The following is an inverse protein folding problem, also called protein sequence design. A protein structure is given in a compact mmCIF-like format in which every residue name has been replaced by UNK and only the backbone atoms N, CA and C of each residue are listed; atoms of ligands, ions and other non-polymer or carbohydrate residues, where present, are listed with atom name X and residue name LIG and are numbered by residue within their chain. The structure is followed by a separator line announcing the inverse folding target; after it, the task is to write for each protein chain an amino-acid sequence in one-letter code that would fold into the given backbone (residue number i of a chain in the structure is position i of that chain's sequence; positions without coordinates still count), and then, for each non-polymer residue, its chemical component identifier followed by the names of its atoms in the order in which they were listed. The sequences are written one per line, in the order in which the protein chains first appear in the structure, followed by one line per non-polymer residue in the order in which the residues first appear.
data_IF_739285972091
#
_entry.id   IF_739285972091
#
_cell.length_a   1.000
_cell.length_b   1.000
_cell.length_c   1.000
_cell.angle_alpha   90.00
_cell.angle_beta   90.00
_cell.angle_gamma   90.00
#
_symmetry.space_group_name_H-M   'P 1'
#
loop_
_entity.id
_entity.type
_entity.pdbx_description
1 polymer ?
#
# COMPACT_ATOMS: atom_id res chain seq x y z
N UNK A 1 3.14 28.16 -0.14
CA UNK A 1 3.19 27.60 1.01
C UNK A 1 3.51 26.18 0.72
N UNK A 2 4.47 25.12 1.37
CA UNK A 2 4.39 23.40 0.80
C UNK A 2 3.12 22.95 1.07
N UNK A 3 2.17 23.07 1.53
CA UNK A 3 0.94 22.16 2.12
C UNK A 3 -0.28 22.89 2.15
N UNK A 4 -0.69 24.07 1.24
CA UNK A 4 -1.57 24.71 1.66
C UNK A 4 -3.04 23.94 0.71
N UNK A 5 -2.87 22.87 0.16
CA UNK A 5 -3.94 21.81 0.04
C UNK A 5 -5.05 20.96 1.07
N UNK A 6 -3.71 21.38 2.55
CA UNK A 6 -4.82 20.64 3.37
C UNK A 6 -5.52 21.45 4.52
N UNK A 7 -6.31 21.09 4.95
CA UNK A 7 -7.31 21.93 5.99
C UNK A 7 -7.05 20.95 7.27
N UNK A 8 -7.07 21.74 8.31
CA UNK A 8 -6.78 21.09 9.49
C UNK A 8 -8.13 20.13 9.92
N UNK A 9 -7.43 19.55 10.63
CA UNK A 9 -8.48 18.28 11.48
C UNK A 9 -9.77 19.37 12.09
N UNK A 10 -10.71 18.28 12.21
CA UNK A 10 -11.80 18.84 12.44
C UNK A 10 -11.83 19.47 13.94
N UNK A 11 -12.36 20.84 14.56
CA UNK A 11 -12.76 21.31 15.95
C UNK A 11 -13.32 20.10 16.71
N UNK A 12 -14.68 19.32 16.35
CA UNK A 12 -14.80 18.52 17.12
C UNK A 12 -13.65 17.02 17.42
N UNK A 13 -13.10 16.69 16.64
CA UNK A 13 -12.06 15.84 16.61
C UNK A 13 -11.15 16.29 17.88
N UNK A 14 -10.38 17.53 17.84
CA UNK A 14 -9.67 18.32 18.50
C UNK A 14 -10.01 18.35 20.15
N UNK A 15 -11.53 18.29 19.99
CA UNK A 15 -12.38 18.67 21.35
C UNK A 15 -12.19 17.05 21.78
N UNK A 16 -12.51 16.06 21.18
CA UNK A 16 -12.66 14.34 21.44
C UNK A 16 -11.29 14.47 21.93
N UNK A 17 -10.09 14.40 21.04
CA UNK A 17 -8.82 14.10 21.71
C UNK A 17 -8.32 15.05 23.16
N UNK A 18 -9.17 16.14 23.58
CA UNK A 18 -8.61 16.51 24.82
C UNK A 18 -9.05 15.78 26.03
N UNK A 19 -10.43 14.61 25.73
CA UNK A 19 -10.87 13.84 26.44
C UNK A 19 -10.43 12.63 26.77
N UNK A 20 -9.58 12.50 25.74
CA UNK A 20 -8.49 11.32 26.06
C UNK A 20 -7.50 11.16 27.22
N UNK A 21 -7.34 10.03 27.35
CA UNK A 21 -6.08 9.93 28.68
C UNK A 21 -4.94 10.30 27.76
N UNK A 22 -3.53 10.54 28.83
CA UNK A 22 -2.50 10.28 28.19
C UNK A 22 -1.80 9.13 27.26
N UNK A 23 -2.38 8.32 27.95
CA UNK A 23 -1.90 6.70 27.30
C UNK A 23 -2.35 6.56 25.82
N UNK A 24 -3.52 7.02 25.53
CA UNK A 24 -4.48 6.86 24.34
C UNK A 24 -3.45 7.15 23.26
N UNK A 25 -3.84 6.92 22.23
CA UNK A 25 -3.45 7.74 20.29
C UNK A 25 -3.50 8.81 20.77
N UNK A 26 -4.34 9.33 20.29
CA UNK A 26 -4.76 10.81 20.27
C UNK A 26 -3.78 11.96 20.75
N UNK A 27 -3.39 11.25 21.98
CA UNK A 27 -2.71 12.55 22.76
C UNK A 27 -1.06 12.37 22.66
N UNK A 28 -0.51 11.68 21.75
CA UNK A 28 0.40 10.82 21.16
C UNK A 28 0.95 12.05 19.56
N UNK A 29 -0.17 12.16 19.07
CA UNK A 29 -0.05 12.72 17.24
C UNK A 29 -0.05 13.96 17.26
N UNK A 30 0.90 14.63 16.63
CA UNK A 30 0.51 15.91 16.63
C UNK A 30 -0.10 16.33 15.77
N UNK A 31 -0.89 17.28 15.74
CA UNK A 31 -2.27 17.49 14.38
C UNK A 31 -1.79 18.80 13.92
N UNK A 32 -2.67 19.12 12.80
CA UNK A 32 -2.61 20.06 11.99
C UNK A 32 -3.97 20.73 12.54
N UNK A 33 -3.91 22.37 13.06
CA UNK A 33 -4.77 22.64 13.63
C UNK A 33 -5.42 23.99 13.01
N UNK A 34 -6.34 25.03 13.37
CA UNK A 34 -6.32 26.44 12.67
C UNK A 34 -5.12 27.08 13.30
N UNK A 35 -4.45 26.82 14.15
CA UNK A 35 -3.47 27.58 14.73
C UNK A 35 -2.27 27.20 14.83
N UNK A 36 -1.75 26.19 13.94
CA UNK A 36 -0.73 25.31 14.18
C UNK A 36 -0.56 24.27 13.28
N UNK A 37 0.56 24.15 12.54
CA UNK A 37 0.73 23.49 11.64
C UNK A 37 2.13 22.48 12.43
N UNK A 38 2.25 20.96 12.40
CA UNK A 38 3.32 19.57 12.93
C UNK A 38 4.31 20.45 12.75
N UNK A 39 5.57 20.36 13.07
CA UNK A 39 7.41 20.52 12.78
C UNK A 39 7.20 19.06 11.78
N UNK A 40 7.82 18.61 10.71
CA UNK A 40 7.79 17.93 9.69
C UNK A 40 8.98 17.14 9.97
N UNK A 41 10.10 17.98 10.60
CA UNK A 41 11.15 17.18 10.76
C UNK A 41 11.48 15.76 12.07
N UNK A 42 10.51 16.14 12.50
CA UNK A 42 10.74 14.76 13.36
C UNK A 42 9.13 13.54 12.97
N UNK A 43 8.68 13.88 12.12
CA UNK A 43 7.42 13.55 11.35
C UNK A 43 8.17 11.90 11.07
N UNK A 44 7.31 10.81 11.45
CA UNK A 44 7.69 9.70 10.12
C UNK A 44 6.02 9.01 9.62
N UNK A 45 5.28 9.45 10.41
CA UNK A 45 4.08 8.61 9.29
C UNK A 45 2.96 10.10 9.17
N UNK A 46 2.24 10.48 8.18
CA UNK A 46 1.28 11.49 8.49
C UNK A 46 0.13 10.81 7.88
N UNK A 47 -1.05 11.02 8.90
CA UNK A 47 -2.23 10.73 8.95
C UNK A 47 -2.94 11.91 7.61
N UNK A 48 -3.95 11.56 6.36
CA UNK A 48 -3.98 12.51 5.66
C UNK A 48 -5.57 11.57 5.29
N UNK A 49 -6.23 12.58 4.97
CA UNK A 49 -7.92 12.03 4.83
C UNK A 49 -7.92 12.72 2.95
N UNK A 50 -8.45 12.20 2.87
CA UNK A 50 -9.15 12.75 1.49
C UNK A 50 -10.22 12.03 0.84
N UNK A 51 -11.78 12.78 1.77
CA UNK A 51 -12.61 12.40 1.59
C UNK A 51 -13.55 12.48 -0.30
N UNK A 52 -12.60 12.29 -1.12
CA UNK A 52 -13.25 12.34 -2.36
C UNK A 52 -13.50 11.07 -3.27
N UNK A 53 -14.87 10.87 -3.35
CA UNK A 53 -15.85 9.92 -4.04
C UNK A 53 -16.09 9.59 -5.47
N UNK A 54 -16.06 10.79 -5.86
CA UNK A 54 -16.45 11.32 -7.45
C UNK A 54 -15.95 10.40 -8.92
N UNK A 55 -14.93 9.48 -8.27
CA UNK A 55 -14.35 8.68 -9.29
C UNK A 55 -14.61 7.48 -8.96
N UNK A 56 -16.00 7.05 -8.00
CA UNK A 56 -16.80 5.56 -7.66
C UNK A 56 -18.29 6.22 -8.36
N UNK A 57 -18.35 5.71 -9.37
CA UNK A 57 -20.31 5.50 -9.66
C UNK A 57 -21.11 5.18 -9.02
N UNK A 58 -21.35 4.36 -8.27
CA UNK A 58 -21.82 3.92 -7.22
C UNK A 58 -21.71 4.46 -5.98
N UNK A 59 -20.86 5.20 -5.20
CA UNK A 59 -21.05 6.34 -4.49
C UNK A 59 -22.05 7.25 -3.95
N UNK A 60 -22.64 6.78 -2.94
CA UNK A 60 -24.12 7.67 -3.03
C UNK A 60 -24.11 9.05 -1.50
N UNK A 61 -22.59 8.67 -0.84
CA UNK A 61 -22.68 9.55 0.15
C UNK A 61 -21.27 9.92 0.26
N UNK A 62 -21.54 10.97 0.87
CA UNK A 62 -20.08 11.90 1.41
C UNK A 62 -19.21 11.40 2.24
N UNK A 63 -18.00 11.46 2.10
CA UNK A 63 -17.12 10.32 2.56
C UNK A 63 -16.99 11.40 4.12
N UNK A 64 -17.51 10.77 5.63
CA UNK A 64 -16.89 11.21 6.97
C UNK A 64 -15.79 10.46 7.49
N UNK A 65 -14.81 10.77 7.40
CA UNK A 65 -13.39 10.56 8.26
C UNK A 65 -13.46 10.35 9.61
N UNK A 66 -14.60 11.04 9.86
CA UNK A 66 -14.31 11.22 11.69
C UNK A 66 -15.00 10.34 12.66
N UNK A 67 -15.50 9.22 12.38
CA UNK A 67 -15.65 7.88 12.97
C UNK A 67 -14.18 7.26 12.89
N UNK A 68 -13.39 7.11 11.93
CA UNK A 68 -12.59 6.23 11.62
C UNK A 68 -11.50 7.00 12.77
N UNK A 69 -11.10 8.74 12.78
CA UNK A 69 -10.11 9.17 13.29
C UNK A 69 -10.38 9.20 14.96
N UNK A 70 -12.29 9.15 15.11
CA UNK A 70 -12.64 9.05 17.03
C UNK A 70 -12.01 7.24 17.26
N UNK A 71 -12.11 6.87 16.51
CA UNK A 71 -11.76 4.63 16.34
C UNK A 71 -10.29 5.18 16.61
N UNK A 72 -9.91 4.72 16.13
CA UNK A 72 -8.10 5.17 16.06
C UNK A 72 -7.59 5.95 17.38
N UNK A 73 -8.14 7.23 17.49
CA UNK A 73 -7.19 7.95 18.72
C UNK A 73 -7.67 7.54 20.12
N UNK A 74 -8.81 7.03 19.88
CA UNK A 74 -9.28 6.06 21.05
C UNK A 74 -8.27 5.28 21.54
N UNK A 75 -7.38 4.39 20.56
CA UNK A 75 -6.91 2.91 21.14
C UNK A 75 -5.51 3.24 21.31
N UNK A 76 -5.16 1.98 22.32
CA UNK A 76 -3.22 2.59 22.66
C UNK A 76 -2.47 2.35 22.00
N UNK A 77 -1.42 2.64 21.49
CA UNK A 77 -0.07 2.42 21.09
C UNK A 77 0.17 1.47 21.33
N UNK A 78 1.39 0.81 20.98
CA UNK A 78 2.40 -0.24 21.43
C UNK A 78 3.09 0.39 21.78
N UNK A 79 4.65 -0.22 22.31
CA UNK A 79 5.59 0.53 22.53
C UNK A 79 6.63 1.18 21.93
N UNK A 80 5.95 2.14 20.90
CA UNK A 80 6.22 2.98 19.59
C UNK A 80 7.41 4.42 20.06
N UNK A 81 8.11 4.34 18.87
CA UNK A 81 9.11 5.24 18.83
C UNK A 81 9.05 6.09 17.92
N UNK A 82 7.90 5.55 16.64
CA UNK A 82 7.90 7.17 15.81
C UNK A 82 6.80 7.94 15.95
N UNK A 83 7.36 9.02 15.67
CA UNK A 83 6.59 10.14 15.94
C UNK A 83 5.51 10.38 14.44
N UNK A 84 3.54 10.44 14.68
CA UNK A 84 2.83 10.31 14.12
C UNK A 84 2.25 12.07 13.98
N UNK A 85 1.79 12.00 12.63
CA UNK A 85 0.82 13.97 12.56
C UNK A 85 0.01 13.11 11.86
N UNK A 86 -1.41 13.74 12.25
CA UNK A 86 -2.56 14.08 11.78
C UNK A 86 -2.72 15.42 10.66
N UNK A 87 -2.46 15.50 9.27
CA UNK A 87 -2.06 16.78 8.62
C UNK A 87 -3.47 17.06 8.24
N UNK A 88 -4.53 16.69 8.61
CA UNK A 88 -5.96 16.97 8.44
C UNK A 88 -6.36 16.73 6.81
N UNK A 89 -6.75 16.94 5.85
CA UNK A 89 -8.00 16.68 4.35
C UNK A 89 -7.45 17.37 3.71
N UNK A 90 -7.52 16.32 2.66
CA UNK A 90 -7.42 17.09 1.19
C UNK A 90 -8.87 17.25 1.02
N UNK A 91 -9.34 18.30 0.74
CA UNK A 91 -11.29 18.42 0.74
C UNK A 91 -10.87 18.33 -1.18
N UNK A 92 -12.41 17.84 -1.57
CA UNK A 92 -12.26 18.16 -2.91
C UNK A 92 -12.63 18.95 -3.51
N UNK A 93 -11.60 19.07 -4.90
CA UNK A 93 -11.61 20.30 -5.65
C UNK A 93 -12.86 20.63 -6.58
N UNK A 94 -12.80 21.60 -7.65
CA UNK A 94 -13.96 21.90 -8.15
C UNK A 94 -13.81 20.84 -9.04
N UNK A 95 -13.07 20.30 -9.42
CA UNK A 95 -13.25 18.48 -10.31
C UNK A 95 -12.20 17.55 -9.66
N UNK A 96 -12.52 16.23 -10.10
CA UNK A 96 -11.77 15.42 -9.65
C UNK A 96 -10.15 15.64 -9.94
N UNK A 97 -9.88 16.36 -10.86
CA UNK A 97 -8.51 16.45 -11.51
C UNK A 97 -7.76 17.13 -10.23
N UNK A 98 -8.85 18.18 -9.79
CA UNK A 98 -7.85 19.47 -9.09
C UNK A 98 -7.89 18.48 -7.65
N UNK A 99 -8.24 17.52 -7.25
CA UNK A 99 -8.31 16.53 -5.94
C UNK A 99 -7.09 15.93 -6.41
N UNK A 100 -6.89 15.26 -7.38
CA UNK A 100 -5.65 14.49 -7.92
C UNK A 100 -4.51 15.40 -8.10
N UNK A 101 -4.73 16.67 -8.20
CA UNK A 101 -3.52 17.49 -8.42
C UNK A 101 -3.05 17.74 -6.98
N UNK A 102 -3.42 17.92 -5.80
CA UNK A 102 -3.87 18.35 -4.34
C UNK A 102 -3.16 17.34 -3.93
N UNK A 103 -3.76 16.09 -3.93
CA UNK A 103 -3.18 14.50 -3.62
C UNK A 103 -1.32 13.82 -3.87
N UNK A 104 -1.33 14.45 -4.94
CA UNK A 104 -0.36 13.98 -5.63
C UNK A 104 0.70 15.19 -5.12
N UNK A 105 0.28 16.38 -5.13
CA UNK A 105 1.46 17.25 -4.55
C UNK A 105 1.85 17.15 -3.26
N UNK A 106 1.49 17.04 -2.18
CA UNK A 106 1.11 17.04 -0.80
C UNK A 106 2.03 15.36 -0.85
N UNK A 107 1.61 14.23 -1.48
CA UNK A 107 2.37 13.01 -0.97
C UNK A 107 3.42 12.80 -1.96
N UNK A 108 3.87 13.79 -2.99
CA UNK A 108 5.31 13.82 -3.31
C UNK A 108 6.38 14.47 -2.84
N UNK A 109 5.78 15.32 -2.03
CA UNK A 109 6.41 16.22 -0.52
C UNK A 109 6.79 15.62 0.75
N UNK A 110 5.96 14.44 1.26
CA UNK A 110 5.70 13.82 2.14
C UNK A 110 7.21 13.11 1.56
N UNK A 111 6.99 11.98 0.45
CA UNK A 111 7.98 11.01 0.17
C UNK A 111 9.44 11.52 -0.09
N UNK A 112 9.56 12.93 -0.48
CA UNK A 112 10.49 13.82 -0.61
C UNK A 112 11.28 13.80 1.02
N UNK A 113 11.06 14.35 1.71
CA UNK A 113 11.08 14.24 3.05
C UNK A 113 11.29 13.03 3.93
N UNK A 114 11.43 12.28 3.41
CA UNK A 114 11.48 10.46 4.01
C UNK A 114 9.91 10.19 5.15
N UNK A 115 8.93 10.87 4.56
CA UNK A 115 7.65 10.91 5.52
C UNK A 115 6.47 9.72 4.71
N UNK A 116 6.15 8.82 5.70
CA UNK A 116 5.46 7.93 5.19
C UNK A 116 3.75 8.35 5.42
N UNK A 117 3.11 8.61 4.08
CA UNK A 117 1.99 8.95 3.59
C UNK A 117 0.73 7.97 4.44
N UNK A 118 -0.09 7.86 5.26
CA UNK A 118 -1.11 7.09 5.47
C UNK A 118 -2.68 7.40 5.37
N UNK A 119 -3.08 7.32 3.76
CA UNK A 119 -4.28 7.72 3.11
C UNK A 119 -4.92 7.45 3.38
N UNK A 120 -6.23 8.10 3.98
CA UNK A 120 -7.79 7.79 4.01
C UNK A 120 -8.47 8.33 3.16
N UNK A 121 -8.81 7.46 2.50
CA UNK A 121 -9.34 7.85 0.63
C UNK A 121 -10.98 7.80 1.16
N UNK A 122 -11.73 8.37 -0.13
CA UNK A 122 -13.12 7.52 -0.07
C UNK A 122 -12.70 6.68 -1.49
N UNK A 123 -12.96 7.13 -2.73
CA UNK A 123 -12.62 5.63 -3.84
C UNK A 123 -11.77 5.45 -4.30
N UNK A 124 -11.27 4.63 -4.74
CA UNK A 124 -9.74 3.77 -5.03
C UNK A 124 -8.96 4.51 -6.43
N UNK A 125 -9.95 5.40 -6.86
CA UNK A 125 -9.08 6.20 -8.37
C UNK A 125 -8.12 6.82 -7.73
N UNK A 126 -8.18 7.07 -6.55
CA UNK A 126 -6.81 7.86 -5.54
C UNK A 126 -5.43 7.46 -6.21
N UNK A 127 -5.45 5.97 -6.25
CA UNK A 127 -4.47 5.08 -6.06
C UNK A 127 -3.43 6.14 -7.22
N UNK A 128 -4.48 7.00 -8.37
CA UNK A 128 -3.64 7.05 -9.71
C UNK A 128 -2.41 8.14 -9.28
N UNK A 129 -2.97 9.54 -8.24
CA UNK A 129 -2.01 10.23 -8.03
C UNK A 129 -1.27 9.76 -6.96
N UNK A 130 -1.42 8.71 -6.06
CA UNK A 130 -0.23 8.63 -5.13
C UNK A 130 0.72 8.05 -5.86
N UNK A 131 0.16 6.85 -7.15
CA UNK A 131 1.54 6.89 -7.87
C UNK A 131 2.17 7.48 -8.66
N UNK A 132 1.13 8.83 -8.68
CA UNK A 132 2.07 9.69 -9.80
C UNK A 132 2.98 10.48 -8.85
N UNK A 133 2.54 10.29 -7.40
CA UNK A 133 3.28 11.02 -6.58
C UNK A 133 5.21 10.82 -6.85
N UNK A 134 5.49 9.63 -7.45
CA UNK A 134 6.48 8.79 -7.51
C UNK A 134 7.48 9.25 -8.45
N UNK A 135 6.83 10.46 -9.35
CA UNK A 135 7.83 10.70 -10.34
C UNK A 135 8.23 11.94 -9.84
N UNK A 136 8.05 12.24 -9.07
CA UNK A 136 8.80 13.24 -8.20
C UNK A 136 10.15 12.64 -7.26
N UNK A 137 9.99 11.69 -7.10
CA UNK A 137 11.53 11.16 -6.55
C UNK A 137 12.05 10.18 -7.52
N UNK A 138 12.14 10.41 -9.15
CA UNK A 138 12.19 9.63 -9.64
C UNK A 138 12.74 8.06 -9.63
N UNK A 139 11.43 7.16 -8.77
CA UNK A 139 11.94 5.93 -8.70
C UNK A 139 10.95 4.89 -9.36
N UNK A 140 11.10 3.88 -9.59
CA UNK A 140 10.56 2.53 -10.53
C UNK A 140 9.38 2.31 -9.07
N UNK A 141 7.91 1.82 -9.17
CA UNK A 141 7.02 1.61 -8.24
C UNK A 141 6.91 0.11 -8.67
N UNK A 142 6.91 -0.61 -7.16
CA UNK A 142 5.98 -1.85 -7.01
C UNK A 142 4.62 -1.13 -6.33
N UNK A 143 3.79 -1.37 -6.75
CA UNK A 143 2.10 -1.39 -6.39
C UNK A 143 1.32 -2.54 -6.03
N UNK A 144 1.19 -2.68 -4.95
CA UNK A 144 0.38 -3.68 -4.31
C UNK A 144 -1.22 -3.32 -3.88
N UNK A 145 -1.97 -3.80 -4.20
CA UNK A 145 -3.49 -3.60 -4.44
C UNK A 145 -4.02 -4.90 -3.61
N UNK A 146 -4.37 -4.96 -2.37
CA UNK A 146 -5.39 -5.92 -1.67
C UNK A 146 -6.66 -5.66 -1.73
N UNK A 147 -7.61 -6.25 -2.94
CA UNK A 147 -8.55 -6.07 -3.61
C UNK A 147 -9.11 -7.66 -4.50
N UNK A 148 -10.40 -7.55 -4.36
CA UNK A 148 -11.10 -8.79 -4.74
C UNK A 148 -11.38 -8.50 -6.61
N UNK A 149 -10.82 -7.40 -7.18
CA UNK A 149 -10.52 -7.01 -8.41
C UNK A 149 -9.19 -6.33 -8.68
N UNK A 150 -9.34 -6.28 -10.42
CA UNK A 150 -8.11 -5.98 -10.86
C UNK A 150 -8.33 -4.73 -11.62
N UNK A 151 -9.51 -3.67 -11.86
CA UNK A 151 -9.88 -2.34 -11.89
C UNK A 151 -9.57 -1.98 -13.23
N UNK A 152 -9.37 -2.63 -14.30
CA UNK A 152 -8.33 -2.88 -16.09
C UNK A 152 -10.20 -2.04 -16.44
N UNK A 153 -10.88 -1.25 -15.86
CA UNK A 153 -12.36 -0.65 -16.60
C UNK A 153 -11.81 0.29 -18.32
N UNK A 154 -12.70 0.56 -19.12
CA UNK A 154 -12.74 0.85 -19.89
C UNK A 154 -12.46 2.38 -19.74
N UNK A 155 -11.55 3.51 -20.56
CA UNK A 155 -10.75 4.38 -20.38
C UNK A 155 -11.86 5.42 -20.82
N UNK A 156 -12.63 4.93 -22.05
CA UNK A 156 -13.12 5.84 -22.52
C UNK A 156 -14.52 6.68 -21.81
N UNK A 157 -14.45 6.62 -20.04
CA UNK A 157 -15.28 7.18 -19.14
C UNK A 157 -14.22 8.06 -18.56
N UNK A 158 -13.08 8.19 -18.44
CA UNK A 158 -11.99 9.31 -17.47
C UNK A 158 -11.63 8.06 -16.51
N UNK A 159 -10.65 8.28 -15.41
CA UNK A 159 -10.57 7.40 -14.67
C UNK A 159 -11.41 7.32 -13.72
N UNK A 160 -11.64 6.21 -13.22
CA UNK A 160 -12.92 5.79 -11.87
C UNK A 160 -12.16 4.77 -11.11
N UNK A 161 -12.76 4.24 -9.97
CA UNK A 161 -12.57 3.43 -9.28
C UNK A 161 -11.97 1.71 -9.73
N UNK A 162 -12.93 1.36 -10.73
CA UNK A 162 -13.16 0.42 -11.66
C UNK A 162 -12.18 0.40 -12.89
N UNK A 163 -11.42 1.66 -12.62
CA UNK A 163 -10.55 2.11 -14.07
C UNK A 163 -9.09 2.42 -13.86
N UNK A 164 -8.44 2.67 -12.85
CA UNK A 164 -7.14 3.07 -12.57
C UNK A 164 -5.99 2.66 -13.23
N UNK A 165 -6.28 1.29 -12.70
CA UNK A 165 -4.59 0.56 -13.47
C UNK A 165 -4.58 0.47 -14.71
N UNK A 166 -5.18 0.65 -15.70
CA UNK A 166 -5.95 0.75 -16.89
C UNK A 166 -4.90 2.50 -17.13
N UNK A 167 -5.27 3.14 -16.84
CA UNK A 167 -4.75 4.83 -17.08
C UNK A 167 -3.20 4.73 -16.21
N UNK A 168 -2.45 3.44 -15.02
CA UNK A 168 -1.62 4.01 -14.24
C UNK A 168 -0.92 3.04 -15.38
N UNK A 169 -0.81 2.20 -16.50
CA UNK A 169 -0.44 1.23 -17.12
C UNK A 169 0.33 1.81 -18.71
N UNK A 170 -1.13 2.79 -18.79
CA UNK A 170 -0.91 3.24 -20.35
C UNK A 170 -0.38 4.87 -20.40
N UNK A 171 -0.22 5.85 -18.89
CA UNK A 171 0.41 6.56 -18.99
C UNK A 171 1.80 6.63 -18.96
N UNK A 172 1.86 7.96 -19.78
CA UNK A 172 3.71 8.03 -19.52
C UNK A 172 3.77 9.36 -18.86
N UNK A 173 5.44 9.36 -17.91
CA UNK A 173 6.69 8.44 -18.09
C UNK A 173 5.34 6.87 -17.44
N UNK A 174 5.64 6.20 -17.66
CA UNK A 174 5.45 4.20 -17.02
C UNK A 174 6.71 4.10 -15.97
N UNK A 175 5.99 4.77 -14.82
CA UNK A 175 7.43 4.28 -13.77
C UNK A 175 7.02 3.27 -12.61
N UNK A 176 5.73 2.08 -13.40
CA UNK A 176 5.37 0.89 -12.57
C UNK A 176 6.15 -0.23 -13.18
N UNK A 177 7.07 -0.47 -12.11
CA UNK A 177 7.60 -1.99 -11.84
C UNK A 177 7.36 -3.01 -11.85
N UNK A 178 6.17 -2.90 -10.84
CA UNK A 178 5.50 -4.07 -11.02
C UNK A 178 4.44 -3.92 -10.25
N UNK A 179 3.01 -4.62 -10.53
CA UNK A 179 2.04 -4.64 -9.82
C UNK A 179 1.27 -5.95 -9.70
N UNK A 180 0.85 -6.17 -8.19
CA UNK A 180 0.89 -7.13 -7.85
C UNK A 180 -0.64 -6.85 -7.17
N UNK A 181 -1.91 -8.03 -7.23
CA UNK A 181 -3.35 -7.84 -6.71
C UNK A 181 -3.28 -9.20 -5.62
N UNK A 182 -3.59 -8.88 -4.21
CA UNK A 182 -3.57 -9.90 -3.56
C UNK A 182 -5.34 -9.92 -3.23
N UNK A 183 -5.91 -10.85 -3.42
CA UNK A 183 -7.51 -11.55 -2.52
C UNK A 183 -8.16 -11.29 -4.12
N UNK A 184 -7.33 -11.39 -4.98
CA UNK A 184 -8.46 -11.49 -6.54
C UNK A 184 -9.83 -12.45 -6.07
N UNK A 185 -10.85 -11.92 -7.09
CA UNK A 185 -11.58 -13.56 -7.10
C UNK A 185 -12.18 -13.39 -8.65
N UNK A 186 -12.08 -14.71 -9.27
CA UNK A 186 -12.35 -14.82 -10.69
C UNK A 186 -13.73 -14.22 -11.18
N UNK A 187 -14.50 -14.55 -10.18
CA UNK A 187 -15.77 -14.35 -10.36
C UNK A 187 -16.05 -12.36 -10.81
N UNK A 188 -15.32 -11.60 -10.20
CA UNK A 188 -15.28 -10.11 -10.09
C UNK A 188 -14.40 -10.07 -11.38
N UNK A 189 -13.66 -10.75 -12.39
CA UNK A 189 -12.66 -10.35 -12.94
C UNK A 189 -12.79 -11.59 -14.50
N UNK A 190 -13.08 -10.31 -15.33
CA UNK A 190 -12.83 -11.35 -16.67
C UNK A 190 -11.76 -12.01 -17.51
N UNK A 191 -12.15 -12.64 -18.16
CA UNK A 191 -10.80 -13.51 -18.51
C UNK A 191 -9.84 -12.89 -19.16
N UNK A 192 -10.16 -11.55 -19.86
CA UNK A 192 -9.60 -10.55 -20.85
C UNK A 192 -8.62 -10.01 -19.47
N UNK A 193 -9.24 -9.34 -18.41
CA UNK A 193 -8.37 -8.55 -17.50
C UNK A 193 -7.12 -10.20 -16.89
N UNK A 194 -7.61 -11.42 -16.71
CA UNK A 194 -6.35 -12.36 -16.37
C UNK A 194 -5.85 -12.32 -17.09
N UNK A 195 -6.06 -12.73 -18.19
CA UNK A 195 -4.73 -12.59 -19.57
C UNK A 195 -4.18 -11.41 -19.91
N UNK A 196 -4.60 -10.42 -18.99
CA UNK A 196 -4.18 -8.79 -19.15
C UNK A 196 -2.92 -9.05 -18.63
N UNK A 197 -3.25 -9.21 -16.52
CA UNK A 197 -2.04 -9.58 -15.74
C UNK A 197 -1.33 -10.59 -16.81
N UNK A 198 -1.08 -12.04 -16.48
CA UNK A 198 -0.55 -13.09 -17.43
C UNK A 198 0.72 -12.09 -18.07
N UNK A 199 -0.19 -11.69 -19.53
CA UNK A 199 0.69 -10.79 -20.52
C UNK A 199 1.82 -9.40 -19.95
N UNK A 200 1.68 -9.00 -19.06
CA UNK A 200 2.53 -7.91 -18.43
C UNK A 200 3.01 -8.60 -17.14
N UNK A 201 3.04 -9.74 -17.06
CA UNK A 201 3.93 -10.31 -15.88
C UNK A 201 3.86 -9.72 -14.57
N UNK A 202 2.71 -9.61 -14.00
CA UNK A 202 2.31 -8.88 -13.07
C UNK A 202 1.35 -10.08 -12.31
N UNK A 203 1.96 -10.14 -10.64
CA UNK A 203 1.21 -10.99 -9.75
C UNK A 203 -0.04 -10.95 -9.07
N UNK A 204 -0.73 -11.85 -9.18
CA UNK A 204 -1.67 -11.96 -8.67
C UNK A 204 -2.37 -13.11 -8.07
N UNK A 205 -2.68 -13.06 -6.51
CA UNK A 205 -3.26 -14.59 -5.49
C UNK A 205 -4.46 -14.26 -5.25
N UNK A 206 -5.13 -15.53 -5.35
CA UNK A 206 -6.40 -15.69 -5.14
C UNK A 206 -6.56 -15.70 -3.93
N UNK A 207 -8.01 -15.14 -3.33
CA UNK A 207 -8.20 -14.52 -1.92
C UNK A 207 -7.96 -16.04 -0.99
N UNK A 208 -8.68 -17.06 -1.74
CA UNK A 208 -8.47 -18.83 -1.07
C UNK A 208 -7.17 -19.18 -0.89
N UNK A 209 -6.28 -18.83 -1.70
CA UNK A 209 -4.60 -18.94 -1.88
C UNK A 209 -4.04 -18.88 -0.51
N UNK A 210 -4.65 -16.74 -0.50
CA UNK A 210 -4.14 -16.15 0.87
C UNK A 210 -4.61 -16.37 1.86
N UNK A 211 -5.83 -16.88 1.94
CA UNK A 211 -6.58 -17.26 3.41
C UNK A 211 -6.23 -18.15 4.12
N UNK A 212 -5.75 -19.37 2.80
CA UNK A 212 -5.29 -20.59 3.68
C UNK A 212 -3.83 -20.58 3.86
N UNK A 213 -2.96 -19.72 3.42
CA UNK A 213 -1.46 -18.79 3.83
C UNK A 213 -1.30 -17.72 3.86
N UNK A 214 -1.60 -17.46 5.21
CA UNK A 214 -1.32 -16.03 4.43
C UNK A 214 0.34 -15.15 4.68
N UNK A 215 0.90 -16.41 4.81
CA UNK A 215 2.15 -15.86 4.63
C UNK A 215 2.98 -15.47 3.51
N UNK A 216 2.36 -16.27 2.66
CA UNK A 216 2.56 -16.08 1.21
C UNK A 216 2.27 -14.50 0.87
N UNK A 217 1.91 -13.33 1.44
CA UNK A 217 2.19 -12.10 1.14
C UNK A 217 3.29 -11.78 1.21
N UNK A 218 3.61 -11.75 2.66
CA UNK A 218 4.80 -11.28 3.30
C UNK A 218 6.17 -10.64 2.23
N UNK A 219 6.94 -11.78 1.49
CA UNK A 219 7.48 -11.55 0.54
C UNK A 219 7.17 -10.44 -0.66
N UNK A 220 5.41 -10.24 -1.08
CA UNK A 220 5.22 -9.66 -2.13
C UNK A 220 5.13 -8.20 -1.22
N UNK A 221 4.10 -8.08 -0.01
CA UNK A 221 4.16 -6.98 0.42
C UNK A 221 5.86 -6.20 0.65
N UNK A 222 6.79 -6.85 1.30
CA UNK A 222 7.90 -6.86 1.44
C UNK A 222 8.61 -5.76 0.29
N UNK A 223 8.25 -6.71 -0.84
CA UNK A 223 8.62 -5.67 -2.14
C UNK A 223 7.91 -4.23 -2.38
N UNK A 224 6.90 -4.19 -1.67
CA UNK A 224 6.03 -3.21 -2.06
C UNK A 224 6.44 -1.79 -2.06
N UNK A 225 6.23 -0.69 -2.49
CA UNK A 225 6.44 0.92 -2.43
C UNK A 225 5.50 1.11 -2.18
N UNK A 226 3.99 1.00 -2.55
CA UNK A 226 2.88 1.43 -2.81
C UNK A 226 1.67 0.22 -2.34
N UNK A 227 1.11 0.32 -1.05
CA UNK A 227 0.03 -0.68 -0.81
C UNK A 227 -0.74 0.19 -0.54
N UNK A 228 -2.37 -0.21 -1.03
CA UNK A 228 -3.63 0.05 -0.95
C UNK A 228 -4.87 -1.20 -0.47
N UNK A 229 -5.56 -0.95 0.63
CA UNK A 229 -6.62 -2.09 0.81
C UNK A 229 -8.26 -1.14 0.21
N UNK A 230 -8.75 -1.85 -0.86
CA UNK A 230 -9.91 -1.82 -0.86
C UNK A 230 -10.88 -2.95 0.33
N UNK A 231 -11.59 -1.87 1.20
CA UNK A 231 -12.66 -2.55 2.21
C UNK A 231 -13.46 -3.58 1.22
N UNK A 232 -13.84 -3.37 0.31
CA UNK A 232 -15.24 -4.35 -0.42
C UNK A 232 -14.20 -5.88 -0.70
N UNK A 233 -13.04 -5.84 -0.51
CA UNK A 233 -12.32 -7.09 0.09
C UNK A 233 -12.60 -7.70 0.88
N UNK A 234 -12.99 -6.88 2.03
CA UNK A 234 -13.46 -7.92 3.14
C UNK A 234 -14.53 -8.18 3.10
N UNK A 235 -15.23 -9.11 4.14
CA UNK A 235 -16.28 -9.69 4.07
C UNK A 235 -17.53 -8.54 5.07
N UNK A 236 -18.72 -8.45 5.19
CA UNK A 236 -19.46 -8.02 5.48
C UNK A 236 -19.92 -8.38 7.25
N UNK A 237 -19.68 -9.26 7.27
CA UNK A 237 -19.73 -10.01 8.48
C UNK A 237 -18.75 -9.53 9.51
N UNK A 238 -17.56 -8.77 9.03
CA UNK A 238 -16.06 -8.27 9.64
C UNK A 238 -16.20 -6.94 10.06
N UNK A 239 -16.44 -6.74 8.33
CA UNK A 239 -16.49 -4.79 7.71
C UNK A 239 -17.72 -4.26 8.83
N UNK A 240 -18.64 -4.80 8.56
CA UNK A 240 -19.87 -4.20 8.97
C UNK A 240 -20.27 -3.41 7.56
N UNK A 241 -20.32 -3.33 6.76
CA UNK A 241 -21.00 -2.65 5.75
C UNK A 241 -21.38 -3.76 4.88
N UNK A 242 -23.00 -3.50 5.15
CA UNK A 242 -24.05 -3.99 4.14
C UNK A 242 -24.75 -3.18 3.38
N UNK A 243 -23.99 -1.94 2.85
CA UNK A 243 -24.54 -1.27 1.87
C UNK A 243 -23.91 -1.98 0.23
N UNK A 244 -22.60 -2.35 0.99
CA UNK A 244 -21.92 -3.44 -0.46
C UNK A 244 -21.75 -4.54 0.42
N UNK A 245 -22.96 -5.38 0.16
CA UNK A 245 -22.58 -6.56 0.73
C UNK A 245 -21.52 -7.59 0.14
N UNK A 246 -20.60 -7.85 0.96
CA UNK A 246 -19.33 -8.97 0.65
C UNK A 246 -19.31 -10.02 1.13
N UNK A 247 -20.28 -10.83 0.70
CA UNK A 247 -20.06 -12.40 1.71
C UNK A 247 -19.00 -13.11 2.13
N UNK A 248 -18.03 -13.42 0.80
CA UNK A 248 -16.61 -13.58 0.64
C UNK A 248 -15.39 -12.91 0.45
N UNK A 249 -14.90 -12.64 1.37
CA UNK A 249 -13.77 -11.55 1.17
C UNK A 249 -12.91 -12.58 2.82
N UNK A 250 -12.01 -11.38 2.74
CA UNK A 250 -10.78 -12.04 3.70
C UNK A 250 -11.60 -11.33 5.59
N UNK A 251 -11.65 -11.79 6.50
CA UNK A 251 -11.82 -12.05 7.55
C UNK A 251 -10.86 -10.41 8.45
N UNK A 252 -11.46 -10.35 9.47
CA UNK A 252 -10.78 -9.10 10.45
C UNK A 252 -9.03 -9.24 10.70
N UNK A 253 -8.76 -10.41 10.71
CA UNK A 253 -7.79 -10.97 11.39
C UNK A 253 -7.00 -10.71 10.16
N UNK A 254 -7.59 -11.47 8.91
CA UNK A 254 -6.35 -11.68 7.98
C UNK A 254 -6.01 -10.29 7.51
N UNK A 255 -6.66 -9.37 6.90
CA UNK A 255 -6.50 -8.02 6.33
C UNK A 255 -5.94 -7.20 7.35
N UNK A 256 -5.90 -7.13 8.76
CA UNK A 256 -4.72 -6.62 9.56
C UNK A 256 -3.33 -7.47 9.61
N UNK A 257 -3.54 -8.43 8.92
CA UNK A 257 -2.23 -9.21 8.76
C UNK A 257 -1.50 -9.02 7.71
N UNK A 258 -2.33 -8.69 6.71
CA UNK A 258 -1.58 -8.22 5.58
C UNK A 258 -1.19 -5.93 6.24
N UNK A 259 -1.90 -5.78 6.65
CA UNK A 259 -1.65 -4.28 7.05
C UNK A 259 0.03 -4.67 7.61
N UNK A 260 -0.02 -5.07 8.61
CA UNK A 260 0.87 -5.48 9.54
C UNK A 260 1.91 -5.86 8.90
N UNK A 261 2.09 -6.62 7.63
CA UNK A 261 3.21 -7.01 6.61
C UNK A 261 3.77 -5.74 5.84
N UNK A 262 2.50 -5.22 5.62
CA UNK A 262 2.68 -3.90 4.92
C UNK A 262 3.52 -3.30 5.80
N UNK A 263 3.11 -2.58 6.44
CA UNK A 263 4.14 -2.07 7.85
C UNK A 263 5.16 -1.98 8.37
N UNK A 264 5.76 -3.61 8.26
CA UNK A 264 6.95 -4.33 8.68
C UNK A 264 7.98 -4.15 7.40
N UNK A 265 7.59 -4.15 6.32
CA UNK A 265 8.61 -3.75 5.15
C UNK A 265 8.87 -2.33 5.24
N UNK A 266 10.88 -2.58 5.05
CA UNK A 266 11.34 -1.13 5.04
C UNK A 266 11.56 -0.38 3.29
N UNK A 267 10.78 -0.94 2.56
CA UNK A 267 9.97 -0.76 1.07
C UNK A 267 9.14 0.30 1.07
N UNK A 268 7.99 -0.40 1.86
CA UNK A 268 6.94 0.34 1.89
C UNK A 268 7.04 1.90 2.04
N UNK A 269 6.68 2.92 1.33
CA UNK A 269 6.61 4.32 1.81
C UNK A 269 5.40 4.82 1.63
N UNK A 270 4.37 4.09 0.89
CA UNK A 270 2.86 4.60 0.88
C UNK A 270 1.67 3.65 1.30
N UNK A 271 0.76 4.07 2.38
CA UNK A 271 -0.14 3.14 2.57
C UNK A 271 -1.65 3.79 2.53
N UNK A 272 -2.65 2.70 1.68
CA UNK A 272 -4.20 3.78 1.89
C UNK A 272 -5.24 2.54 1.82
N UNK A 273 -6.10 3.47 2.01
CA UNK A 273 -7.45 2.61 2.39
C UNK A 273 -8.48 2.79 2.07
N UNK A 274 -9.31 2.62 1.07
CA UNK A 274 -10.31 2.74 0.03
C UNK A 274 -11.65 2.27 0.49
N UNK A 275 -12.75 3.41 -0.31
CA UNK A 275 -14.03 2.41 -0.73
C UNK A 275 -14.97 1.93 1.04
N UNK A 276 -14.72 3.24 2.16
CA UNK A 276 -15.62 2.66 3.20
C UNK A 276 -16.75 3.39 3.09
N UNK A 277 -17.69 2.71 3.99
CA UNK A 277 -18.74 3.15 3.79
C UNK A 277 -19.80 4.21 4.97
N UNK A 278 -18.99 4.75 5.57
CA UNK A 278 -18.96 5.45 6.74
C UNK A 278 -19.67 4.81 8.05
N UNK A 279 -20.02 3.60 7.98
CA UNK A 279 -20.23 3.17 9.23
C UNK A 279 -19.67 2.96 10.72
N UNK A 280 -19.83 3.21 11.53
CA UNK A 280 -19.39 2.73 13.03
C UNK A 280 -18.32 1.70 12.89
N UNK A 281 -18.99 0.85 12.17
CA UNK A 281 -18.51 -0.40 12.57
C UNK A 281 -17.46 -0.82 11.98
N UNK A 282 -17.23 -0.41 10.40
CA UNK A 282 -16.19 -0.28 9.60
C UNK A 282 -15.03 0.60 9.75
N UNK A 283 -15.59 1.88 10.50
CA UNK A 283 -14.46 2.88 11.32
C UNK A 283 -13.90 2.13 12.00
N UNK A 284 -14.20 0.62 13.41
CA UNK A 284 -13.30 0.46 14.47
C UNK A 284 -12.38 -0.42 13.47
N UNK A 285 -12.93 -0.93 12.22
CA UNK A 285 -11.89 -2.09 11.47
C UNK A 285 -10.87 -1.39 11.03
N UNK A 286 -11.11 -0.34 10.18
CA UNK A 286 -9.95 0.95 9.77
C UNK A 286 -9.17 0.84 10.50
N UNK A 287 -9.62 1.57 11.59
CA UNK A 287 -8.96 1.83 13.39
C UNK A 287 -7.92 1.29 13.59
N UNK A 288 -8.34 -0.23 13.52
CA UNK A 288 -7.56 -2.14 13.26
C UNK A 288 -6.54 -1.48 12.60
N UNK A 289 -6.80 -1.65 11.05
CA UNK A 289 -5.81 -1.86 9.74
C UNK A 289 -4.78 -1.01 10.13
N UNK A 290 -5.17 0.50 9.98
CA UNK A 290 -3.99 1.33 10.37
C UNK A 290 -3.19 1.22 11.91
N UNK A 291 -3.92 0.91 13.02
CA UNK A 291 -2.78 0.43 14.10
C UNK A 291 -1.92 -0.40 13.64
N UNK A 292 -2.13 -1.23 13.20
CA UNK A 292 -1.69 -2.64 13.34
C UNK A 292 -0.27 -2.30 11.84
N UNK A 293 -0.71 -1.12 10.75
CA UNK A 293 0.27 -0.77 9.69
C UNK A 293 1.06 -0.26 10.63
N UNK A 294 0.77 0.56 11.32
CA UNK A 294 1.67 1.29 12.09
C UNK A 294 2.14 -0.07 13.29
N UNK A 295 1.93 -0.65 13.94
CA UNK A 295 2.93 -1.53 14.59
C UNK A 295 3.95 -2.14 13.82
N UNK A 296 3.27 -2.54 12.53
CA UNK A 296 4.76 -3.42 11.65
C UNK A 296 5.23 -1.89 11.58
N UNK A 297 5.47 -1.04 11.21
CA UNK A 297 5.92 0.16 10.74
C UNK A 297 7.36 0.44 11.63
N UNK A 298 6.84 0.34 13.13
CA UNK A 298 7.79 0.46 14.33
C UNK A 298 8.33 -0.92 14.38
N UNK A 299 8.12 -1.96 13.88
CA UNK A 299 9.20 -3.22 14.29
C UNK A 299 9.91 -3.51 12.36
N UNK A 300 10.18 -2.58 11.91
CA UNK A 300 11.27 -2.56 10.84
C UNK A 300 12.42 -2.97 11.27
N UNK A 301 13.13 -3.92 10.56
CA UNK A 301 14.64 -4.17 10.71
C UNK A 301 15.77 -3.15 10.53
N UNK A 302 15.07 -2.18 9.56
CA UNK A 302 16.24 -1.40 8.07
C UNK A 302 17.48 -2.96 7.97
N UNK A 303 16.55 -3.96 7.06
CA UNK A 303 17.32 -4.79 6.61
C UNK A 303 17.55 -5.11 5.21
N UNK A 304 17.07 -3.48 4.43
CA UNK A 304 17.15 -3.40 2.92
C UNK A 304 18.46 -3.91 2.52
N UNK A 305 18.57 -4.74 1.84
CA UNK A 305 19.70 -5.18 1.07
C UNK A 305 20.70 -4.78 0.35
N UNK A 306 20.44 -3.53 0.04
CA UNK A 306 20.79 -2.61 -0.35
C UNK A 306 22.66 -2.01 -0.29
N UNK A 307 22.66 -2.25 1.29
CA UNK A 307 23.88 -1.65 2.07
C UNK A 307 24.93 -2.62 2.36
N UNK A 308 25.07 -3.73 3.08
CA UNK A 308 25.99 -4.29 3.02
C UNK A 308 25.43 -5.98 3.09
N UNK A 309 25.84 -7.03 2.05
CA UNK A 309 25.76 -7.99 1.78
C UNK A 309 26.09 -9.00 3.43
N UNK A 310 26.92 -8.73 4.00
CA UNK A 310 28.23 -8.55 4.63
C UNK A 310 26.89 -9.79 6.39
N UNK A 311 25.96 -8.98 6.60
CA UNK A 311 24.84 -9.54 7.36
C UNK A 311 23.84 -10.61 7.17
N UNK A 312 24.38 -11.40 5.63
CA UNK A 312 23.46 -12.17 5.27
C UNK A 312 24.50 -13.22 4.58
N UNK A 313 23.58 -14.61 4.46
CA UNK A 313 24.12 -16.34 4.11
C UNK A 313 23.96 -16.20 2.67
N UNK A 314 25.03 -16.06 1.94
CA UNK A 314 24.86 -16.41 0.40
C UNK A 314 24.47 -18.02 0.27
N UNK A 315 23.76 -18.23 -0.88
CA UNK A 315 22.95 -19.78 -1.44
C UNK A 315 23.23 -19.97 -2.61
N UNK A 316 23.74 -20.68 -3.21
CA UNK A 316 23.96 -20.63 -4.52
C UNK A 316 23.04 -21.86 -4.99
N UNK A 317 22.06 -21.93 -5.57
CA UNK A 317 21.63 -23.20 -6.14
C UNK A 317 22.12 -23.35 -7.51
N UNK A 318 22.58 -24.46 -8.24
CA UNK A 318 22.72 -24.33 -9.88
C UNK A 318 21.48 -25.07 -10.10
N UNK A 319 21.50 -24.12 -11.60
CA UNK A 319 20.09 -24.96 -12.54
C UNK A 319 20.81 -25.17 -13.78
N UNK A 320 20.18 -26.03 -14.46
CA UNK A 320 20.50 -26.49 -16.24
C UNK A 320 21.47 -25.19 -16.74
N UNK A 321 20.75 -23.89 -16.85
CA UNK A 321 21.47 -23.08 -17.84
C UNK A 321 22.10 -21.82 -17.23
N UNK A 322 22.20 -21.74 -15.60
CA UNK A 322 22.11 -20.63 -14.94
C UNK A 322 22.59 -20.96 -13.62
N UNK A 323 22.77 -20.10 -12.41
CA UNK A 323 22.68 -19.88 -10.85
C UNK A 323 21.50 -19.56 -10.40
N UNK A 324 20.47 -19.89 -9.63
CA UNK A 324 20.05 -18.97 -8.67
C UNK A 324 20.80 -18.78 -7.79
N UNK A 325 21.12 -17.02 -7.35
CA UNK A 325 21.45 -17.01 -5.60
C UNK A 325 20.84 -16.03 -4.95
N UNK A 326 20.94 -16.96 -3.99
CA UNK A 326 19.99 -16.33 -2.67
C UNK A 326 20.60 -15.82 -1.59
N UNK A 327 20.06 -14.95 -0.80
CA UNK A 327 20.59 -14.54 0.34
C UNK A 327 19.41 -14.41 1.68
N UNK A 328 19.95 -14.79 2.71
CA UNK A 328 19.47 -15.41 4.09
C UNK A 328 19.66 -14.23 5.18
N UNK A 329 18.85 -13.27 5.38
CA UNK A 329 19.31 -12.63 6.68
C UNK A 329 19.71 -13.14 7.71
N UNK A 330 20.91 -12.78 8.75
CA UNK A 330 21.18 -13.30 9.40
C UNK A 330 20.56 -13.03 10.79
N UNK A 331 19.76 -11.55 10.63
CA UNK A 331 19.07 -11.22 11.71
C UNK A 331 17.41 -11.60 11.74
N UNK A 332 16.74 -11.91 10.76
CA UNK A 332 15.48 -11.74 10.91
C UNK A 332 15.29 -13.08 9.88
N UNK A 333 16.10 -13.67 9.48
CA UNK A 333 15.64 -15.03 8.58
C UNK A 333 14.95 -14.87 7.37
N UNK A 334 14.70 -13.68 7.03
CA UNK A 334 14.19 -13.53 5.18
C UNK A 334 15.25 -13.66 4.72
N UNK A 335 14.34 -14.05 3.45
CA UNK A 335 14.95 -14.46 2.13
C UNK A 335 14.79 -13.51 1.12
N UNK A 336 16.05 -13.11 0.40
CA UNK A 336 15.68 -12.79 -1.25
C UNK A 336 16.85 -13.70 -2.17
N UNK A 337 16.30 -13.61 -3.54
CA UNK A 337 16.77 -14.03 -4.42
C UNK A 337 17.36 -12.85 -5.26
N UNK A 338 18.28 -13.13 -6.15
CA UNK A 338 19.19 -12.01 -6.98
C UNK A 338 18.52 -12.54 -8.39
N UNK A 339 18.23 -11.30 -8.98
CA UNK A 339 17.77 -10.78 -10.70
C UNK A 339 19.14 -10.86 -10.93
N UNK A 340 19.67 -11.14 -12.24
CA UNK A 340 20.45 -10.69 -13.13
C UNK A 340 19.65 -9.08 -13.52
N UNK A 341 21.36 -8.00 -13.40
CA UNK A 341 20.86 -6.81 -14.11
C UNK A 341 21.36 -6.78 -15.52
N UNK A 342 20.06 -6.40 -16.14
CA UNK A 342 20.99 -6.41 -18.01
C UNK A 342 20.87 -4.53 -18.09
N UNK A 343 21.57 -3.92 -18.06
CA UNK A 343 22.34 -2.82 -18.21
C UNK A 343 21.24 -2.27 -19.42
N UNK A 344 20.36 -1.67 -19.93
CA UNK A 344 19.86 -0.91 -20.99
C UNK A 344 20.00 0.13 -20.69
N UNK A 345 20.75 1.07 -21.58
CA UNK A 345 21.89 2.50 -21.40
C UNK A 345 20.75 3.58 -21.46
N UNK A 346 19.63 3.35 -21.19
CA UNK A 346 18.59 4.13 -21.36
C UNK A 346 17.22 4.78 -19.92
N UNK A 347 17.28 4.00 -19.38
CA UNK A 347 16.59 3.88 -17.93
C UNK A 347 17.69 4.01 -17.16
N UNK A 348 17.29 5.71 -16.80
CA UNK A 348 17.98 6.41 -15.36
C UNK A 348 17.59 5.62 -14.16
N UNK A 349 16.24 5.04 -14.06
CA UNK A 349 15.69 4.70 -12.55
C UNK A 349 16.69 3.82 -12.34
N UNK A 350 16.68 3.86 -10.58
CA UNK A 350 17.13 2.39 -10.14
C UNK A 350 16.39 1.39 -10.16
N UNK A 351 16.73 0.22 -10.58
CA UNK A 351 15.27 -1.39 -10.49
C UNK A 351 16.95 -1.77 -8.84
N UNK A 352 15.61 -2.69 -8.65
CA UNK A 352 16.05 -3.91 -7.56
C UNK A 352 16.35 -4.71 -8.02
N UNK A 353 17.81 -5.22 -7.74
CA UNK A 353 18.61 -6.50 -8.04
C UNK A 353 18.77 -7.94 -6.83
N UNK A 354 17.46 -7.48 -5.72
CA UNK A 354 17.14 -8.21 -5.25
C UNK A 354 15.75 -8.66 -4.92
N UNK A 355 15.19 -9.68 -5.04
CA UNK A 355 13.51 -9.66 -4.90
C UNK A 355 13.32 -10.46 -3.70
N UNK A 356 12.38 -9.72 -2.68
CA UNK A 356 12.17 -10.65 -1.70
C UNK A 356 11.18 -12.30 -2.08
N UNK A 357 12.08 -12.85 -1.37
CA UNK A 357 11.21 -14.90 -1.13
C UNK A 357 10.78 -15.21 -0.33
N UNK A 358 10.52 -15.85 -0.25
CA UNK A 358 9.73 -17.15 1.11
C UNK A 358 11.28 -18.36 0.66
N UNK A 359 11.32 -18.89 1.80
CA UNK A 359 11.88 -20.28 2.26
C UNK A 359 11.44 -21.28 1.08
N UNK A 360 10.42 -21.58 0.99
CA UNK A 360 9.73 -22.40 -0.12
C UNK A 360 10.03 -22.07 -1.47
N UNK A 361 10.56 -20.99 -1.89
CA UNK A 361 10.85 -20.49 -3.19
C UNK A 361 12.24 -20.89 -3.14
N UNK A 362 12.84 -20.86 -2.40
CA UNK A 362 14.55 -21.74 -2.06
C UNK A 362 14.08 -23.15 -2.36
N UNK A 363 13.73 -23.45 -1.22
CA UNK A 363 13.10 -24.90 -1.34
C UNK A 363 12.67 -25.43 -3.05
N UNK A 364 11.71 -24.73 -3.88
CA UNK A 364 11.57 -25.10 -5.10
C UNK A 364 12.73 -24.46 -6.20
N UNK A 365 13.74 -23.60 -5.91
CA UNK A 365 15.20 -23.78 -6.36
C UNK A 365 15.75 -25.04 -6.58
N UNK A 366 15.90 -25.49 -5.20
CA UNK A 366 16.74 -26.63 -4.70
C UNK A 366 16.17 -28.27 -5.77
N UNK A 367 14.46 -27.92 -5.87
CA UNK A 367 14.11 -29.32 -6.72
C UNK A 367 14.61 -28.98 -7.80
N UNK A 368 15.28 -28.00 -8.90
CA UNK A 368 14.91 -28.13 -10.14
C UNK A 368 14.29 -26.92 -10.74
N UNK A 369 13.65 -26.36 -9.90
CA UNK A 369 12.34 -26.03 -10.44
C UNK A 369 12.79 -24.26 -10.15
N UNK A 370 12.30 -23.72 -11.72
CA UNK A 370 12.64 -21.71 -11.17
C UNK A 370 11.25 -21.36 -10.65
N UNK A 371 11.58 -20.35 -9.43
CA UNK A 371 10.22 -19.59 -8.78
C UNK A 371 9.53 -18.52 -9.82
N UNK A 372 8.76 -18.58 -10.18
CA UNK A 372 7.52 -17.69 -10.93
C UNK A 372 7.88 -16.65 -10.78
N UNK A 373 7.63 -16.03 -9.13
CA UNK A 373 8.25 -14.28 -8.90
C UNK A 373 9.41 -14.07 -9.70
N UNK A 374 10.38 -14.98 -9.54
CA UNK A 374 11.80 -14.53 -9.90
C UNK A 374 12.01 -14.37 -12.00
N UNK A 375 11.17 -15.91 -12.13
CA UNK A 375 11.07 -15.83 -13.79
C UNK A 375 10.15 -14.62 -14.32
N UNK A 376 9.50 -14.02 -13.91
CA UNK A 376 8.59 -12.69 -13.82
C UNK A 376 9.17 -11.59 -14.06
N UNK A 377 10.27 -11.51 -12.97
CA UNK A 377 11.51 -10.31 -12.38
C UNK A 377 12.25 -10.02 -13.64
N UNK A 378 12.96 -11.36 -14.07
CA UNK A 378 13.82 -11.47 -14.79
C UNK A 378 13.28 -10.91 -16.49
N UNK A 379 12.10 -11.12 -16.15
CA UNK A 379 11.29 -10.75 -18.13
C UNK A 379 10.91 -9.24 -18.19
N UNK A 380 10.62 -8.72 -17.20
CA UNK A 380 10.48 -7.13 -17.02
C UNK A 380 11.85 -6.58 -16.63
N UNK A 381 12.59 -7.36 -16.24
CA UNK A 381 14.30 -6.49 -16.37
C UNK A 381 14.64 -6.46 -18.23
N UNK A 382 14.80 -7.58 -18.91
CA UNK A 382 14.42 -7.44 -20.26
C UNK A 382 14.13 -7.06 -21.19
N UNK A 383 12.91 -6.37 -21.05
CA UNK A 383 11.80 -5.16 -21.53
C UNK A 383 11.90 -3.63 -21.62
#
# INVERSE_FOLDING_TARGET
MEFDFLSPVDNEIIQFINTLSSQQMGSKVAFHTDKDFPDLDKIKIAIIGVPENRGDKKAYQEVNLEFIRKEFYGLFPGNWQSIIADLGDILPGNSLEDTFFALQKVTSRLLKKGILPVVLGGSQDLIYPLYRAYDAVEQMVNLVSIDSKFDFGKQEEGISADSYLSKIVLDEPNNLFNYCNIGYQTYFNSQEEIDLIEKLYFDAYRLGEISSNISLAEPVLRDADLVNIDLNTVKSSDSGNFTNFTPNGFNGKEICSLARYSGISDKVTCFAVFNHDNSKQESVLIAQIIWYFIEGYNFRSNEYPFGSKELYSKYIVPQEEEELVFYKSNKTERWWIEIPFFSTSHNKLKKSTLLPCSHEEYLTACNQEIPERWWKAQRKNIL
#
